data_IF_244410129135
#
_entry.id   IF_244410129135
#
_cell.length_a   1.000
_cell.length_b   1.000
_cell.length_c   1.000
_cell.angle_alpha   90.00
_cell.angle_beta   90.00
_cell.angle_gamma   90.00
#
_symmetry.space_group_name_H-M   'P 1'
#
loop_
_entity.id
_entity.type
_entity.pdbx_description
1 polymer ?
#
# COMPACT_ATOMS: atom_id res chain seq x y z
N UNK A 1 -3.20 8.61 -15.34
CA UNK A 1 -2.75 7.03 -15.05
C UNK A 1 -4.71 6.50 -14.74
N UNK A 2 -4.33 5.19 -15.11
CA UNK A 2 -5.43 4.55 -14.71
C UNK A 2 -5.67 3.38 -13.12
N UNK A 3 -6.38 4.33 -12.11
CA UNK A 3 -6.96 3.59 -10.96
C UNK A 3 -6.80 1.73 -11.28
N UNK A 4 -6.15 1.24 -10.33
CA UNK A 4 -6.22 -0.61 -10.27
C UNK A 4 -6.85 -0.69 -8.82
N UNK A 5 -7.91 -2.29 -8.96
CA UNK A 5 -8.16 -2.53 -7.61
C UNK A 5 -7.02 -3.82 -7.28
N UNK A 6 -6.73 -3.60 -5.93
CA UNK A 6 -5.94 -4.93 -5.66
C UNK A 6 -5.96 -5.31 -3.79
N UNK A 7 -5.66 -6.46 -3.72
CA UNK A 7 -6.08 -7.02 -2.17
C UNK A 7 -4.12 -7.39 -1.99
N UNK A 8 -4.14 -6.79 -0.70
CA UNK A 8 -2.90 -7.19 0.57
C UNK A 8 -3.28 -8.44 0.17
N UNK A 9 -1.72 -9.52 -0.20
CA UNK A 9 -1.45 -10.39 0.23
C UNK A 9 -0.07 -10.64 1.02
N UNK A 10 0.61 -10.02 1.66
CA UNK A 10 2.23 -10.22 2.42
C UNK A 10 2.04 -8.89 2.64
N UNK A 11 2.23 -8.34 3.94
CA UNK A 11 2.67 -7.47 4.81
C UNK A 11 4.24 -7.86 5.18
N UNK A 12 5.36 -6.99 4.96
CA UNK A 12 6.71 -6.63 5.84
C UNK A 12 7.30 -5.59 6.00
N UNK A 13 8.26 -6.05 7.17
CA UNK A 13 8.20 -5.45 8.46
C UNK A 13 7.91 -5.62 9.82
N UNK A 14 8.74 -5.42 10.89
CA UNK A 14 7.88 -5.59 12.14
C UNK A 14 9.28 -4.89 13.22
N UNK A 15 8.35 -4.55 14.33
CA UNK A 15 7.24 -4.12 14.35
C UNK A 15 6.32 -3.63 12.96
N UNK A 16 6.55 -2.71 12.91
CA UNK A 16 5.72 -1.81 11.85
C UNK A 16 6.27 -2.27 10.36
N UNK A 17 5.35 -2.44 9.34
CA UNK A 17 5.60 -2.34 8.39
C UNK A 17 6.18 -1.69 7.77
N UNK A 18 7.11 -1.78 6.92
CA UNK A 18 7.54 -1.22 5.84
C UNK A 18 7.49 -0.70 4.61
N UNK A 19 6.70 -1.95 4.05
CA UNK A 19 5.86 -2.37 2.55
C UNK A 19 4.94 -3.47 2.65
N UNK A 20 4.55 -3.63 1.42
CA UNK A 20 2.84 -4.89 1.65
C UNK A 20 3.22 -4.59 -0.32
N UNK A 21 2.67 -6.21 -0.73
CA UNK A 21 2.62 -6.91 -1.79
C UNK A 21 0.97 -7.02 -2.12
N UNK A 22 0.80 -6.03 -2.96
CA UNK A 22 -0.83 -5.88 -3.62
C UNK A 22 -0.69 -6.69 -4.86
N UNK A 23 -1.43 -7.49 -4.89
CA UNK A 23 -2.19 -8.43 -6.22
C UNK A 23 -3.50 -7.60 -6.86
N UNK A 24 -2.98 -7.42 -7.90
CA UNK A 24 -4.16 -6.64 -8.52
C UNK A 24 -5.36 -8.04 -9.05
N UNK A 25 -7.04 -7.31 -8.88
CA UNK A 25 -7.59 -8.24 -9.04
C UNK A 25 -8.11 -8.06 -10.66
N UNK A 26 -8.66 -9.57 -10.91
CA UNK A 26 -8.58 -9.71 -11.89
C UNK A 26 -7.26 -9.73 -12.62
N UNK A 27 -6.38 -10.16 -12.28
CA UNK A 27 -4.77 -10.53 -12.79
C UNK A 27 -4.10 -11.62 -11.55
N UNK A 28 -4.39 -12.59 -11.03
CA UNK A 28 -3.45 -13.13 -9.98
C UNK A 28 -2.19 -13.42 -10.49
N UNK A 29 -1.47 -13.15 -11.31
CA UNK A 29 0.33 -13.10 -11.80
C UNK A 29 0.65 -11.88 -11.86
N UNK A 30 -0.14 -10.84 -11.14
CA UNK A 30 0.64 -9.69 -11.16
C UNK A 30 0.06 -8.88 -9.45
N UNK A 31 1.89 -8.58 -9.28
CA UNK A 31 1.62 -8.10 -7.88
C UNK A 31 2.12 -6.75 -8.10
N UNK A 32 2.34 -5.81 -7.16
CA UNK A 32 2.69 -4.64 -7.03
C UNK A 32 3.61 -4.34 -5.56
N UNK A 33 4.88 -3.99 -5.34
CA UNK A 33 5.75 -3.28 -4.10
C UNK A 33 4.75 -1.77 -3.71
N UNK A 34 4.81 -2.14 -2.68
CA UNK A 34 4.11 -0.84 -1.85
C UNK A 34 5.31 -0.31 -0.68
N UNK A 35 5.37 1.09 -0.97
CA UNK A 35 6.13 1.11 0.56
C UNK A 35 5.39 1.73 1.45
N UNK A 36 5.31 1.69 3.05
CA UNK A 36 4.48 2.35 3.86
C UNK A 36 3.92 3.75 3.41
N UNK A 37 4.97 4.74 2.85
CA UNK A 37 4.59 6.09 2.23
C UNK A 37 4.07 6.51 1.01
N UNK A 38 3.95 5.11 0.31
CA UNK A 38 3.04 5.47 -0.54
C UNK A 38 1.52 5.08 -0.90
N UNK A 39 1.14 5.25 0.52
CA UNK A 39 -0.09 5.17 0.54
C UNK A 39 -0.47 6.65 1.06
N UNK A 40 -1.99 6.46 0.58
CA UNK A 40 -2.01 8.12 0.34
C UNK A 40 -2.16 9.11 1.62
N UNK A 41 -2.44 8.40 2.59
CA UNK A 41 -2.82 9.30 4.06
C UNK A 41 -1.38 9.20 4.46
N UNK A 42 -0.55 8.83 3.93
CA UNK A 42 0.71 8.58 4.43
C UNK A 42 1.60 9.66 3.85
N UNK A 43 1.04 10.07 2.45
CA UNK A 43 2.36 10.76 2.13
C UNK A 43 2.23 12.32 2.12
N UNK A 44 1.08 12.71 3.07
CA UNK A 44 1.40 13.98 3.49
C UNK A 44 1.49 13.88 4.79
N UNK A 45 2.07 12.94 5.33
CA UNK A 45 2.86 12.63 6.57
C UNK A 45 4.78 13.32 6.05
N UNK A 46 4.90 14.14 5.86
CA UNK A 46 6.33 14.86 5.53
C UNK A 46 7.35 14.40 5.98
N UNK A 47 7.03 14.42 7.72
CA UNK A 47 8.17 14.61 8.67
C UNK A 47 7.86 13.50 10.25
N UNK A 48 6.61 13.14 10.18
CA UNK A 48 6.25 13.08 11.43
C UNK A 48 5.95 11.43 11.49
N UNK A 49 5.91 10.73 10.48
CA UNK A 49 5.67 9.34 10.47
C UNK A 49 5.86 8.35 11.57
N UNK A 50 7.38 8.54 12.32
CA UNK A 50 7.63 7.57 13.42
C UNK A 50 7.42 8.57 14.91
N UNK A 51 7.10 9.86 14.86
CA UNK A 51 6.67 10.75 15.97
C UNK A 51 5.79 9.92 16.76
N UNK A 52 4.56 9.87 16.66
CA UNK A 52 3.62 9.90 17.39
C UNK A 52 2.72 8.23 16.77
N UNK A 53 3.52 7.38 16.34
CA UNK A 53 2.72 6.45 15.49
C UNK A 53 1.57 6.79 14.77
N UNK A 54 1.14 7.97 14.01
CA UNK A 54 -0.18 7.71 13.87
C UNK A 54 -0.77 7.50 11.98
N UNK A 55 0.62 6.43 11.80
CA UNK A 55 0.68 5.80 10.31
C UNK A 55 -0.40 5.32 10.39
N UNK A 56 -1.11 5.06 8.89
CA UNK A 56 -1.98 4.14 8.69
C UNK A 56 -1.04 2.54 8.00
N UNK A 57 -1.62 1.83 8.52
CA UNK A 57 -0.86 0.63 8.22
C UNK A 57 -1.84 -0.28 7.32
N UNK A 58 -1.40 -0.62 6.70
CA UNK A 58 -2.46 -2.55 5.71
C UNK A 58 -2.34 -3.45 6.92
N UNK A 59 -3.33 -4.36 6.48
CA UNK A 59 -3.37 -5.78 6.79
C UNK A 59 -3.74 -6.56 5.90
N UNK A 60 -2.70 -8.03 5.67
CA UNK A 60 -3.47 -9.08 4.82
C UNK A 60 -4.66 -9.18 4.75
N UNK A 61 -5.14 -9.08 3.53
CA UNK A 61 -6.82 -9.11 3.32
C UNK A 61 -7.34 -7.81 2.76
N UNK A 62 -6.83 -6.94 3.22
CA UNK A 62 -7.22 -5.51 2.71
C UNK A 62 -7.47 -5.02 1.46
N UNK A 63 -8.37 -4.70 0.80
CA UNK A 63 -8.69 -3.88 -0.54
C UNK A 63 -8.28 -3.01 -0.82
N UNK A 64 -7.55 -2.51 -1.32
CA UNK A 64 -6.65 -1.28 -1.80
C UNK A 64 -7.53 -0.48 -3.55
N UNK A 65 -7.50 0.72 -3.98
CA UNK A 65 -7.41 1.03 -4.65
C UNK A 65 -6.00 2.03 -4.91
N UNK A 66 -5.10 1.44 -6.25
CA UNK A 66 -4.10 2.25 -6.48
C UNK A 66 -3.31 2.62 -7.70
N UNK A 67 -2.94 3.36 -8.21
CA UNK A 67 -2.01 3.65 -9.08
C UNK A 67 -0.80 2.61 -9.71
N UNK A 68 -0.10 2.59 -10.80
CA UNK A 68 0.97 1.47 -10.61
C UNK A 68 1.88 2.46 -11.92
N UNK A 69 2.97 2.34 -11.42
CA UNK A 69 4.33 2.09 -12.10
C UNK A 69 4.32 0.46 -12.83
N UNK A 70 6.02 0.67 -13.17
CA UNK A 70 6.40 -0.61 -13.79
C UNK A 70 6.04 -1.63 -12.60
N UNK A 71 6.53 -1.51 -11.78
CA UNK A 71 6.64 -2.75 -10.51
C UNK A 71 6.08 -2.40 -9.32
N UNK A 72 5.84 -1.09 -9.13
CA UNK A 72 5.35 -0.40 -7.96
C UNK A 72 4.08 0.06 -8.11
N UNK A 73 3.57 -0.12 -7.08
CA UNK A 73 1.82 0.95 -6.50
C UNK A 73 2.09 2.14 -5.68
N UNK A 74 1.45 3.11 -5.96
CA UNK A 74 1.51 4.29 -5.73
C UNK A 74 0.30 5.28 -5.19
N UNK A 75 -0.28 5.71 -4.90
CA UNK A 75 -1.44 6.88 -3.99
C UNK A 75 -2.03 5.58 -3.53
N UNK A 76 -1.70 4.61 -3.10
CA UNK A 76 -2.69 3.99 -2.67
C UNK A 76 -3.91 3.78 -1.40
N UNK A 77 -4.51 3.49 -1.27
CA UNK A 77 -5.73 3.60 -0.54
C UNK A 77 -6.53 2.17 -0.16
N UNK A 78 -6.81 2.35 1.37
CA UNK A 78 -7.87 1.35 1.68
C UNK A 78 -9.52 1.50 1.57
N UNK A 79 -9.79 0.67 0.50
CA UNK A 79 -11.23 1.59 0.05
C UNK A 79 -12.58 0.36 1.17
N UNK A 80 -12.17 -1.03 1.63
CA UNK A 80 -13.23 -1.58 2.34
C UNK A 80 -12.01 -1.94 3.58
#
# INVERSE_FOLDING_TARGET
>A
MTNKIGKIIEVRGAPNPNSYIVQEEGNSNKTYLVHVGDLEQNEKLIYELYKDQKVTILNEGDQVEFESTTDHAIHVKKIN
#
